data_IF_073295723410
#
_entry.id   IF_073295723410
#
_cell.length_a   1.000
_cell.length_b   1.000
_cell.length_c   1.000
_cell.angle_alpha   90.00
_cell.angle_beta   90.00
_cell.angle_gamma   90.00
#
_symmetry.space_group_name_H-M   'P 1'
#
loop_
_entity.id
_entity.type
_entity.pdbx_description
1 polymer ?
#
# COMPACT_ATOMS: atom_id res chain seq x y z
N UNK A 1 20.93 -4.86 12.51
CA UNK A 1 21.79 -3.74 11.59
C UNK A 1 20.78 -2.64 11.13
N UNK A 2 20.54 -1.84 11.78
CA UNK A 2 20.40 -0.76 11.49
C UNK A 2 20.18 -0.15 10.21
N UNK A 3 19.51 0.15 9.32
CA UNK A 3 19.79 0.32 8.12
C UNK A 3 20.18 2.12 8.26
N UNK A 4 21.36 2.24 8.41
CA UNK A 4 21.97 3.81 8.43
C UNK A 4 21.94 4.70 7.01
N UNK A 5 21.18 5.68 7.25
CA UNK A 5 20.88 6.64 6.12
C UNK A 5 20.07 5.78 4.62
N UNK A 6 19.25 5.33 4.86
CA UNK A 6 17.95 4.78 4.09
C UNK A 6 17.31 6.70 3.51
N UNK A 7 17.35 6.72 2.29
CA UNK A 7 16.31 6.48 1.33
C UNK A 7 15.45 7.05 1.70
N UNK A 8 14.06 7.72 2.84
CA UNK A 8 12.52 7.32 3.28
C UNK A 8 11.89 7.49 1.75
N UNK A 9 12.60 8.41 0.67
CA UNK A 9 11.60 9.14 -0.25
C UNK A 9 11.90 8.13 -1.64
N UNK A 10 12.56 7.30 -1.81
CA UNK A 10 12.92 5.74 -2.70
C UNK A 10 11.60 5.42 -2.68
N UNK A 11 10.79 5.54 -3.35
CA UNK A 11 9.56 4.68 -3.49
C UNK A 11 9.67 3.47 -4.44
N UNK A 12 10.73 3.53 -5.37
CA UNK A 12 11.11 2.29 -5.55
C UNK A 12 11.46 1.05 -5.21
N UNK A 13 12.22 1.46 -4.21
CA UNK A 13 12.48 0.86 -2.62
C UNK A 13 11.26 0.29 -2.42
N UNK A 14 10.59 1.07 -1.32
CA UNK A 14 9.16 0.59 -1.02
C UNK A 14 8.45 -0.76 -2.09
N UNK A 15 9.05 -0.43 -3.18
CA UNK A 15 7.45 -0.85 -4.16
C UNK A 15 8.44 -2.67 -4.74
N UNK A 16 10.15 -2.46 -4.86
CA UNK A 16 10.17 -3.67 -4.79
C UNK A 16 10.78 -4.38 -3.16
N UNK A 17 10.06 -4.02 -2.20
CA UNK A 17 9.14 -4.68 -1.21
C UNK A 17 8.55 -5.86 -1.09
N UNK A 18 7.70 -5.21 -2.25
CA UNK A 18 6.20 -5.99 -2.37
C UNK A 18 6.36 -7.11 -3.92
N UNK A 19 7.53 -6.63 -4.20
CA UNK A 19 7.91 -7.43 -5.17
C UNK A 19 7.71 -9.26 -5.52
N UNK A 20 7.22 -9.70 -6.10
CA UNK A 20 6.90 -11.20 -6.25
C UNK A 20 8.04 -11.91 -5.91
N UNK A 21 9.16 -11.53 -6.50
CA UNK A 21 10.79 -12.39 -6.12
C UNK A 21 10.96 -12.23 -4.75
N UNK A 22 11.17 -11.47 -4.10
CA UNK A 22 11.43 -10.42 -2.66
C UNK A 22 9.94 -11.69 -1.76
N UNK A 23 8.83 -11.87 -2.17
CA UNK A 23 7.63 -12.46 -2.04
C UNK A 23 8.49 -14.31 -1.53
N UNK A 24 9.07 -14.24 -3.22
CA UNK A 24 8.98 -15.83 -3.37
C UNK A 24 10.37 -16.22 -2.02
N UNK A 25 11.47 -15.31 -1.92
CA UNK A 25 12.96 -15.60 -0.86
C UNK A 25 12.26 -15.74 0.46
N UNK A 26 10.64 -14.76 0.59
CA UNK A 26 9.89 -15.04 2.23
C UNK A 26 9.97 -16.31 2.45
N UNK A 27 9.71 -17.36 1.24
CA UNK A 27 8.80 -18.72 1.53
C UNK A 27 10.12 -19.25 1.39
N UNK A 28 10.87 -19.46 0.67
CA UNK A 28 12.28 -20.12 0.22
C UNK A 28 13.28 -20.36 1.32
N UNK A 29 13.16 -19.36 2.14
CA UNK A 29 14.40 -19.60 3.48
C UNK A 29 13.73 -20.66 4.55
N UNK A 30 13.29 -21.38 4.19
CA UNK A 30 12.53 -22.65 5.15
C UNK A 30 13.31 -23.11 5.93
N UNK A 31 14.45 -22.53 6.35
CA UNK A 31 15.69 -23.71 7.54
C UNK A 31 15.43 -23.65 8.99
N UNK A 32 14.38 -22.67 9.49
CA UNK A 32 13.81 -22.83 10.64
C UNK A 32 12.23 -22.87 10.89
N UNK A 33 12.02 -24.34 11.74
CA UNK A 33 10.40 -24.61 11.45
C UNK A 33 9.48 -23.43 12.49
N UNK A 34 10.37 -22.73 13.33
CA UNK A 34 9.68 -21.83 15.01
C UNK A 34 9.61 -20.74 14.06
N UNK A 35 9.84 -19.91 13.04
CA UNK A 35 9.42 -18.80 12.26
C UNK A 35 9.02 -18.99 11.03
N UNK A 36 7.79 -19.96 10.53
CA UNK A 36 7.28 -20.58 9.54
C UNK A 36 5.85 -19.59 9.96
N UNK A 37 5.67 -19.65 11.17
CA UNK A 37 3.81 -18.62 11.41
C UNK A 37 4.06 -17.25 10.81
N UNK A 38 5.44 -16.84 11.88
CA UNK A 38 5.67 -15.16 10.89
C UNK A 38 6.13 -14.95 10.05
N UNK A 39 6.56 -15.68 8.69
CA UNK A 39 7.29 -15.99 7.88
C UNK A 39 5.76 -15.77 7.06
N UNK A 40 5.05 -16.75 7.30
CA UNK A 40 3.67 -16.44 6.32
C UNK A 40 2.81 -15.38 6.50
N UNK A 41 2.82 -14.57 8.15
CA UNK A 41 1.90 -13.85 8.40
C UNK A 41 2.66 -12.59 7.62
N UNK A 42 3.97 -12.38 7.46
CA UNK A 42 4.43 -11.16 6.97
C UNK A 42 4.19 -11.44 5.58
N UNK A 43 4.19 -12.66 4.67
CA UNK A 43 4.37 -12.82 3.51
C UNK A 43 2.77 -12.12 3.11
N UNK A 44 1.86 -12.84 3.76
CA UNK A 44 0.09 -12.41 3.51
C UNK A 44 0.20 -10.84 3.69
N UNK A 45 0.51 -10.19 4.59
CA UNK A 45 0.85 -8.35 4.74
C UNK A 45 1.31 -7.90 3.67
N UNK A 46 2.57 -8.40 3.20
CA UNK A 46 3.15 -7.79 2.27
C UNK A 46 2.59 -7.71 0.57
N UNK A 47 2.02 -9.08 0.74
CA UNK A 47 1.53 -9.40 -0.51
C UNK A 47 0.06 -8.63 -0.66
N UNK A 48 -0.75 -9.03 0.45
CA UNK A 48 -2.24 -7.87 0.26
C UNK A 48 -1.77 -6.31 0.12
N UNK A 49 -0.85 -5.51 0.82
CA UNK A 49 -0.81 -4.23 0.52
C UNK A 49 -0.09 -4.12 -0.82
N UNK A 50 0.83 -5.19 -1.35
CA UNK A 50 1.56 -4.57 -2.69
C UNK A 50 0.62 -4.57 -3.59
N UNK A 51 -0.52 -5.76 -3.62
CA UNK A 51 -1.93 -6.32 -4.53
C UNK A 51 -2.89 -4.48 -4.64
N UNK A 52 -2.25 -3.75 -2.92
CA UNK A 52 -3.73 -2.55 -3.46
C UNK A 52 -2.99 -1.34 -4.08
N UNK A 53 -1.44 -1.70 -4.01
CA UNK A 53 -0.71 -0.68 -4.61
C UNK A 53 -0.79 -0.91 -6.26
N UNK A 54 -0.41 -2.29 -6.33
CA UNK A 54 -0.26 -2.82 -8.13
C UNK A 54 -1.95 -2.16 -8.62
N UNK A 55 -2.94 -2.46 -8.29
CA UNK A 55 -4.38 -1.89 -8.00
C UNK A 55 -4.84 -0.08 -9.15
N UNK A 56 -3.88 0.34 -8.29
CA UNK A 56 -4.15 1.67 -8.70
C UNK A 56 -2.87 1.82 -10.17
N UNK A 57 -1.34 1.40 -9.93
CA UNK A 57 -0.35 1.68 -10.62
C UNK A 57 -0.10 0.50 -12.02
N UNK A 58 -0.90 -0.55 -12.04
CA UNK A 58 0.00 -1.44 -12.57
C UNK A 58 -0.96 -1.17 -13.87
N UNK A 59 -0.29 -1.27 -15.38
CA UNK A 59 -0.83 -0.64 -16.54
C UNK A 59 -2.04 -1.49 -17.23
N UNK A 60 -1.63 -2.93 -16.84
CA UNK A 60 -2.11 -4.39 -17.75
C UNK A 60 -3.38 -5.26 -16.48
N UNK A 61 -3.92 -4.36 -15.72
CA UNK A 61 -5.08 -5.18 -14.91
C UNK A 61 -6.09 -4.52 -15.01
N UNK A 62 -7.22 -5.67 -15.44
CA UNK A 62 -8.62 -5.20 -15.34
C UNK A 62 -9.41 -4.71 -14.20
N UNK A 63 -10.34 -3.95 -14.42
CA UNK A 63 -11.52 -3.58 -13.58
C UNK A 63 -11.89 -4.16 -12.48
N UNK A 64 -12.02 -5.83 -13.05
CA UNK A 64 -12.70 -6.38 -12.45
C UNK A 64 -11.42 -7.22 -11.26
N UNK A 65 -10.54 -7.60 -11.81
CA UNK A 65 -9.36 -7.93 -10.74
C UNK A 65 -9.08 -6.61 -10.05
N UNK A 66 -8.77 -5.32 -10.22
CA UNK A 66 -8.75 -4.60 -9.08
C UNK A 66 -9.31 -4.62 -8.45
N UNK A 67 -11.20 -4.79 -8.65
CA UNK A 67 -11.97 -4.48 -7.60
C UNK A 67 -11.66 -5.55 -6.30
N UNK A 68 -11.07 -7.30 -6.96
CA UNK A 68 -10.95 -8.18 -6.25
C UNK A 68 -10.13 -7.60 -5.08
N UNK A 69 -8.51 -7.26 -5.65
CA UNK A 69 -7.68 -6.86 -5.23
C UNK A 69 -7.36 -6.04 -3.96
N UNK A 70 -8.38 -4.92 -4.05
CA UNK A 70 -8.32 -3.65 -3.24
C UNK A 70 -9.83 -4.46 -2.26
N UNK A 71 -10.69 -4.76 -2.69
CA UNK A 71 -11.64 -5.84 -1.60
C UNK A 71 -11.43 -6.57 -1.02
N UNK A 72 -10.12 -7.28 -1.18
CA UNK A 72 -9.48 -8.36 -0.71
C UNK A 72 -8.49 -7.35 0.92
N UNK A 73 -7.96 -6.83 0.11
CA UNK A 73 -6.92 -5.17 1.24
C UNK A 73 -7.51 -5.08 2.33
N UNK A 74 -9.63 -4.23 1.78
CA UNK A 74 -10.24 -3.83 2.25
C UNK A 74 -10.80 -4.98 3.79
N UNK A 75 -10.71 -6.08 3.31
CA UNK A 75 -11.71 -6.83 4.24
C UNK A 75 -10.62 -7.19 5.00
N UNK A 76 -9.33 -7.49 4.90
CA UNK A 76 -8.48 -8.15 5.66
C UNK A 76 -8.02 -7.52 6.75
N UNK A 77 -7.99 -6.01 6.42
CA UNK A 77 -7.80 -4.55 6.89
C UNK A 77 -8.79 -4.39 8.17
N UNK A 78 -9.71 -4.69 8.21
CA UNK A 78 -11.14 -4.25 8.70
C UNK A 78 -10.73 -5.58 9.60
N UNK A 79 -10.88 -6.96 9.45
CA UNK A 79 -11.02 -8.18 9.85
C UNK A 79 -10.02 -8.03 11.28
N UNK A 80 -8.27 -7.79 10.38
CA UNK A 80 -7.28 -7.38 11.43
C UNK A 80 -7.67 -7.26 12.63
N UNK A 81 -7.98 -5.38 12.17
CA UNK A 81 -8.34 -4.70 13.32
C UNK A 81 -9.61 -4.95 14.18
N UNK A 82 -10.74 -5.67 13.97
CA UNK A 82 -11.57 -6.21 15.04
C UNK A 82 -10.87 -6.76 15.56
N UNK A 83 -10.25 -8.63 15.10
CA UNK A 83 -9.36 -9.11 15.84
C UNK A 83 -8.46 -8.62 17.02
N UNK A 84 -7.84 -7.93 16.76
CA UNK A 84 -6.90 -6.92 17.90
C UNK A 84 -7.90 -6.61 18.49
N UNK A 85 -8.73 -5.74 18.32
CA UNK A 85 -9.80 -5.09 19.37
C UNK A 85 -10.70 -6.43 20.21
N UNK A 86 -10.93 -7.18 19.50
CA UNK A 86 -12.06 -8.35 20.45
C UNK A 86 -10.71 -9.07 21.52
N UNK A 87 -9.47 -9.49 20.94
CA UNK A 87 -8.51 -10.02 21.89
C UNK A 87 -7.97 -9.03 23.09
N UNK A 88 -7.78 -7.87 23.04
CA UNK A 88 -7.89 -6.56 23.96
C UNK A 88 -8.63 -6.76 24.89
N UNK A 89 -10.65 -7.28 24.89
CA UNK A 89 -10.98 -7.56 25.53
C UNK A 89 -11.60 -8.61 26.27
N UNK A 90 -10.70 -9.49 25.17
CA UNK A 90 -10.80 -11.13 26.05
C UNK A 90 -9.73 -11.33 26.76
N UNK A 91 -8.24 -10.80 26.58
CA UNK A 91 -7.16 -11.09 26.66
C UNK A 91 -6.39 -11.00 28.16
N UNK A 92 -6.32 -9.33 27.08
CA UNK A 92 -5.54 -7.97 27.59
C UNK A 92 -5.21 -6.89 26.82
N UNK A 93 -5.72 -5.71 27.22
CA UNK A 93 -5.12 -4.45 26.65
C UNK A 93 -3.97 -4.56 26.54
N UNK A 94 -3.06 -4.85 27.20
CA UNK A 94 -1.48 -5.08 27.46
C UNK A 94 -0.97 -5.23 26.32
N UNK A 95 -1.35 -6.85 26.06
CA UNK A 95 -0.67 -7.47 24.52
C UNK A 95 -1.32 -7.20 23.64
N UNK A 96 -2.96 -6.92 23.74
CA UNK A 96 -3.42 -6.57 22.38
C UNK A 96 -3.81 -4.69 22.02
N UNK A 97 -3.08 -4.40 21.81
CA UNK A 97 -2.69 -2.65 22.20
C UNK A 97 -3.35 -2.01 20.57
N UNK A 98 -4.12 -1.16 20.48
CA UNK A 98 -4.49 -1.11 18.73
C UNK A 98 -3.28 0.02 18.78
N UNK A 99 -2.59 0.28 19.87
CA UNK A 99 -1.29 1.47 19.02
C UNK A 99 -0.03 0.63 18.56
N UNK A 100 0.20 -0.64 18.91
CA UNK A 100 1.63 -1.08 18.98
C UNK A 100 1.00 -2.86 18.09
N UNK A 101 0.13 -3.35 18.01
CA UNK A 101 -0.70 -4.53 17.39
C UNK A 101 -0.83 -4.52 16.17
N UNK A 102 -1.07 -3.22 15.49
CA UNK A 102 -1.57 -2.79 14.41
C UNK A 102 -0.85 -1.98 13.78
N UNK A 103 -0.61 -1.86 11.89
CA UNK A 103 -0.15 -0.57 11.66
C UNK A 103 -0.72 0.59 12.15
N UNK A 104 -0.01 1.67 12.31
CA UNK A 104 -0.70 2.79 12.57
C UNK A 104 -1.78 3.43 12.14
N UNK A 105 -2.70 3.57 12.98
CA UNK A 105 -3.71 4.77 12.40
C UNK A 105 -4.39 5.51 11.31
N UNK A 106 -3.41 6.07 11.04
CA UNK A 106 -3.15 6.95 9.69
C UNK A 106 -2.79 6.19 9.11
N UNK A 107 -1.87 4.95 8.44
CA UNK A 107 -2.11 4.36 7.47
C UNK A 107 -3.08 3.10 7.09
N UNK A 108 -3.82 2.62 8.11
CA UNK A 108 -5.08 1.96 8.18
C UNK A 108 -6.09 2.78 7.65
N UNK A 109 -6.51 4.11 7.97
CA UNK A 109 -7.40 5.08 7.26
C UNK A 109 -7.16 5.51 5.84
N UNK A 110 -5.76 5.78 5.39
CA UNK A 110 -5.35 5.64 4.06
C UNK A 110 -5.90 4.39 3.40
N UNK A 111 -5.27 3.26 3.95
CA UNK A 111 -5.51 1.91 3.01
C UNK A 111 -6.92 1.87 3.01
N UNK A 112 -7.53 2.34 3.76
CA UNK A 112 -9.22 2.00 3.64
C UNK A 112 -9.70 2.84 2.77
N UNK A 113 -9.39 3.93 3.04
CA UNK A 113 -9.60 5.06 1.74
C UNK A 113 -8.87 4.77 0.02
N UNK A 114 -7.87 4.34 -0.09
CA UNK A 114 -7.57 3.82 -1.29
C UNK A 114 -8.43 2.77 -1.63
N UNK A 115 -8.80 1.51 -1.01
CA UNK A 115 -9.69 0.49 -1.36
C UNK A 115 -11.13 1.05 -1.79
N UNK A 116 -12.05 1.64 -0.83
CA UNK A 116 -12.80 2.46 -0.92
C UNK A 116 -13.02 2.87 -2.27
N UNK A 117 -12.21 4.25 -2.35
CA UNK A 117 -12.07 5.28 -3.56
C UNK A 117 -11.65 4.82 -4.91
N UNK A 118 -11.23 3.48 -4.96
CA UNK A 118 -10.93 2.86 -6.60
C UNK A 118 -12.06 2.33 -6.81
N UNK A 119 -12.50 1.49 -5.88
CA UNK A 119 -14.08 0.94 -6.37
C UNK A 119 -15.04 2.21 -6.89
N UNK A 120 -15.12 3.24 -6.07
CA UNK A 120 -15.98 4.43 -6.34
C UNK A 120 -15.52 5.05 -7.63
N UNK A 121 -14.13 5.41 -7.93
CA UNK A 121 -13.64 5.96 -9.38
C UNK A 121 -13.73 4.44 -10.52
N UNK A 122 -14.31 3.34 -10.55
CA UNK A 122 -14.08 2.61 -11.27
C UNK A 122 -15.86 2.91 -11.36
N UNK A 123 -16.87 2.86 -10.82
CA UNK A 123 -18.22 2.95 -11.01
C UNK A 123 -18.60 4.44 -10.80
N UNK A 124 -18.20 5.58 -10.82
CA UNK A 124 -18.18 6.78 -11.59
C UNK A 124 -17.90 6.92 -12.99
N UNK A 125 -16.52 6.72 -13.27
CA UNK A 125 -15.94 6.04 -14.52
C UNK A 125 -17.08 5.80 -15.62
N UNK A 126 -17.79 4.14 -15.46
CA UNK A 126 -18.55 3.52 -15.83
C UNK A 126 -20.03 4.56 -16.29
N UNK A 127 -20.49 5.09 -15.04
CA UNK A 127 -21.57 5.76 -14.91
C UNK A 127 -21.72 7.07 -15.59
N UNK A 128 -20.91 7.85 -15.69
CA UNK A 128 -20.96 9.40 -15.92
C UNK A 128 -20.11 9.67 -16.94
N UNK A 129 -18.87 8.78 -17.16
CA UNK A 129 -17.84 8.83 -18.50
C UNK A 129 -17.93 7.70 -19.22
N UNK A 130 -18.82 6.84 -19.74
CA UNK A 130 -18.24 6.44 -20.65
C UNK A 130 -17.72 5.92 -21.63
N UNK A 131 -17.99 7.14 -22.28
CA UNK A 131 -16.33 7.41 -23.80
C UNK A 131 -14.87 7.60 -22.98
N UNK A 132 -14.71 7.51 -21.95
CA UNK A 132 -13.45 7.76 -21.33
C UNK A 132 -12.54 6.70 -20.72
N UNK A 133 -11.93 5.99 -21.34
CA UNK A 133 -10.75 5.24 -20.19
C UNK A 133 -10.53 5.76 -19.10
N UNK A 134 -10.47 4.77 -17.82
CA UNK A 134 -9.54 5.04 -16.93
C UNK A 134 -8.52 4.48 -16.47
N UNK A 135 -7.53 5.60 -16.22
CA UNK A 135 -6.32 5.33 -16.62
C UNK A 135 -5.95 5.57 -14.84
N UNK A 136 -5.57 4.89 -14.09
CA UNK A 136 -5.65 4.95 -12.33
C UNK A 136 -3.92 5.34 -12.51
N UNK A 137 -3.01 4.95 -13.23
CA UNK A 137 -2.06 5.35 -12.47
C UNK A 137 -1.94 6.73 -13.29
N UNK A 138 -2.51 7.51 -13.89
CA UNK A 138 -2.81 8.94 -14.02
C UNK A 138 -3.48 9.79 -13.00
N UNK A 139 -3.89 9.09 -12.21
CA UNK A 139 -4.64 10.36 -10.94
C UNK A 139 -3.66 10.39 -9.47
N UNK A 140 -2.54 10.40 -9.73
CA UNK A 140 -1.21 10.13 -8.91
C UNK A 140 -0.96 11.97 -9.41
N UNK A 141 0.10 11.80 -8.27
CA UNK A 141 0.78 13.26 -8.22
C UNK A 141 2.40 13.05 -8.44
N UNK A 142 2.61 12.29 -9.10
CA UNK A 142 3.98 11.58 -10.23
C UNK A 142 4.33 12.29 -10.69
N UNK A 143 3.04 13.61 -11.78
CA UNK A 143 3.65 14.14 -13.01
C UNK A 143 4.40 15.32 -12.19
N UNK A 144 3.71 15.70 -11.07
CA UNK A 144 3.64 17.34 -10.41
C UNK A 144 5.35 16.75 -9.54
N UNK A 145 5.52 15.64 -8.78
CA UNK A 145 6.67 15.62 -8.63
C UNK A 145 8.20 15.35 -9.71
N UNK A 146 7.52 15.29 -11.10
CA UNK A 146 8.64 15.29 -11.81
C UNK A 146 9.07 16.58 -12.23
N UNK A 147 7.98 17.61 -12.37
CA UNK A 147 7.60 18.72 -12.80
C UNK A 147 8.73 19.62 -11.73
N UNK A 148 8.66 19.44 -10.27
CA UNK A 148 8.90 19.74 -9.55
C UNK A 148 10.60 19.52 -9.52
N UNK A 149 10.95 18.00 -9.75
CA UNK A 149 12.30 17.88 -10.17
C UNK A 149 12.84 18.64 -11.08
N UNK A 150 12.37 18.55 -12.43
CA UNK A 150 13.21 19.65 -13.36
C UNK A 150 13.02 20.76 -12.99
N UNK A 151 12.46 21.57 -12.19
CA UNK A 151 12.37 22.65 -11.85
C UNK A 151 13.26 22.77 -11.05
N UNK A 152 13.69 22.13 -10.39
CA UNK A 152 15.37 22.22 -9.36
C UNK A 152 16.45 21.61 -9.62
N UNK A 153 16.40 20.92 -10.83
CA UNK A 153 17.33 21.02 -11.88
C UNK A 153 17.91 22.06 -12.91
N UNK A 154 17.24 23.26 -12.80
CA UNK A 154 17.53 24.74 -13.09
C UNK A 154 17.76 25.22 -11.83
N UNK A 155 17.20 25.65 -10.56
CA UNK A 155 17.22 26.50 -9.60
C UNK A 155 16.94 25.28 -8.70
N UNK A 156 17.72 24.88 -7.47
CA UNK A 156 17.61 23.82 -6.81
C UNK A 156 16.93 24.22 -5.48
N UNK A 157 16.68 25.58 -5.14
CA UNK A 157 15.71 26.09 -4.02
C UNK A 157 15.19 27.68 -4.71
N UNK A 158 14.35 27.42 -5.49
CA UNK A 158 13.63 28.46 -5.90
C UNK A 158 12.56 28.82 -4.90
N UNK A 159 12.10 30.10 -4.97
CA UNK A 159 11.35 30.67 -4.15
C UNK A 159 9.97 30.86 -4.96
N UNK A 160 9.13 31.65 -4.79
CA UNK A 160 7.74 31.95 -5.46
C UNK A 160 7.98 32.18 -6.44
N UNK A 161 8.68 33.80 -6.59
CA UNK A 161 8.94 34.32 -7.78
C UNK A 161 9.96 33.40 -8.87
N UNK A 162 10.58 32.78 -8.37
CA UNK A 162 11.36 31.72 -9.65
C UNK A 162 10.98 30.45 -10.13
N UNK A 163 9.16 30.29 -9.21
CA UNK A 163 9.00 28.82 -10.22
C UNK A 163 8.08 29.57 -11.09
#
# INVERSE_FOLDING_TARGET
>A
RDVLNVDKQDDGAAYRMFHSDNLLQIIQTENIPSDMIRVIGLFIYLFVLGELCDAYLNRKIDHKARIRMVMRAFFFLKIWKDYIQRCGVIHSSKWYNMQRSIISIQSFDIFISMAESLVMLIKVYREYYPNYPLFLWEHGIETLEHIFGISRQVIADFNFYEF
#
